data_IF_998117467431
#
_entry.id   IF_998117467431
#
_cell.length_a   1.000
_cell.length_b   1.000
_cell.length_c   1.000
_cell.angle_alpha   90.00
_cell.angle_beta   90.00
_cell.angle_gamma   90.00
#
_symmetry.space_group_name_H-M   'P 1'
#
loop_
_entity.id
_entity.type
_entity.pdbx_description
1 polymer ?
#
# COMPACT_ATOMS: atom_id res chain seq x y z
N UNK A 1 -24.52 11.85 9.61
CA UNK A 1 -25.05 10.91 8.16
C UNK A 1 -23.35 10.15 8.08
N UNK A 2 -23.48 8.86 8.47
CA UNK A 2 -22.43 8.33 7.42
C UNK A 2 -22.18 8.12 6.02
N UNK A 3 -21.71 9.04 5.35
CA UNK A 3 -21.81 8.99 3.68
C UNK A 3 -21.62 7.46 3.44
N UNK A 4 -22.69 7.45 2.70
CA UNK A 4 -23.39 6.09 1.49
C UNK A 4 -22.17 6.10 0.67
N UNK A 5 -21.12 6.61 0.47
CA UNK A 5 -20.37 6.35 -0.43
C UNK A 5 -18.49 5.97 -0.49
N UNK A 6 -18.75 5.42 0.80
CA UNK A 6 -17.54 4.47 1.00
C UNK A 6 -17.70 3.26 0.66
N UNK A 7 -17.04 2.65 -0.47
CA UNK A 7 -16.93 0.88 -0.89
C UNK A 7 -16.76 0.07 -0.43
N UNK A 8 -17.54 -0.72 0.65
CA UNK A 8 -17.00 -1.48 1.40
C UNK A 8 -16.01 -2.25 1.65
N UNK A 9 -15.93 -2.77 0.20
CA UNK A 9 -14.19 -3.43 -0.30
C UNK A 9 -13.04 -2.57 0.05
N UNK A 10 -13.19 -1.23 0.73
CA UNK A 10 -12.00 -0.14 0.83
C UNK A 10 -11.88 -0.96 2.70
N UNK A 11 -12.79 -1.21 3.03
CA UNK A 11 -12.28 -1.53 4.57
C UNK A 11 -12.02 -2.82 4.28
N UNK A 12 -12.61 -3.73 4.01
CA UNK A 12 -12.17 -5.24 3.50
C UNK A 12 -10.77 -5.08 3.09
N UNK A 13 -10.05 -4.61 2.32
CA UNK A 13 -8.40 -4.30 1.81
C UNK A 13 -7.83 -3.72 2.97
N UNK A 14 -8.11 -2.60 3.59
CA UNK A 14 -7.49 -1.95 4.85
C UNK A 14 -7.64 -3.63 6.08
N UNK A 15 -8.33 -3.97 6.27
CA UNK A 15 -7.98 -5.21 7.22
C UNK A 15 -7.47 -6.65 7.07
N UNK A 16 -7.56 -6.61 5.33
CA UNK A 16 -6.48 -7.51 4.73
C UNK A 16 -4.89 -7.29 4.55
N UNK A 17 -4.82 -6.00 4.45
CA UNK A 17 -3.89 -5.32 4.15
C UNK A 17 -3.11 -5.34 5.53
N UNK A 18 -3.54 -4.85 7.12
CA UNK A 18 -3.07 -5.00 8.51
C UNK A 18 -3.12 -6.37 9.16
N UNK A 19 -3.82 -7.52 8.48
CA UNK A 19 -3.83 -8.93 8.57
C UNK A 19 -2.26 -9.69 8.14
N UNK A 20 -1.55 -8.85 7.14
CA UNK A 20 -0.57 -9.12 6.31
C UNK A 20 -1.12 -10.21 5.31
N UNK A 21 -2.18 -9.99 4.71
CA UNK A 21 -2.80 -10.57 3.99
C UNK A 21 -3.11 -10.18 2.30
N UNK A 22 -1.80 -9.50 1.89
CA UNK A 22 -1.30 -8.81 0.87
C UNK A 22 -1.58 -9.27 -0.28
N UNK A 23 -1.86 -10.39 -0.94
CA UNK A 23 -2.39 -10.50 -2.17
C UNK A 23 -3.83 -10.40 -1.85
N UNK A 24 -4.48 -10.41 -0.43
CA UNK A 24 -5.87 -10.57 -0.98
C UNK A 24 -6.22 -9.01 -1.03
N UNK A 25 -5.81 -8.23 0.08
CA UNK A 25 -5.66 -6.87 -0.67
C UNK A 25 -5.66 -6.34 -1.27
N UNK A 26 -4.69 -6.92 -2.50
CA UNK A 26 -4.01 -6.63 -3.87
C UNK A 26 -5.66 -6.79 -4.78
N UNK A 27 -6.26 -8.06 -4.84
CA UNK A 27 -7.56 -8.82 -5.47
C UNK A 27 -8.51 -7.56 -5.27
N UNK A 28 -9.02 -7.70 -3.98
CA UNK A 28 -10.15 -6.74 -3.23
C UNK A 28 -10.15 -5.31 -3.33
N UNK A 29 -9.02 -4.55 -3.61
CA UNK A 29 -9.03 -3.33 -4.20
C UNK A 29 -9.05 -3.05 -5.53
N UNK A 30 -7.83 -4.35 -6.33
CA UNK A 30 -8.38 -4.16 -8.25
C UNK A 30 -9.63 -4.41 -8.10
N UNK A 31 -10.67 -4.66 -8.29
CA UNK A 31 -11.94 -4.97 -8.19
C UNK A 31 -12.51 -3.56 -7.84
N UNK A 32 -12.20 -2.87 -6.89
CA UNK A 32 -12.69 -1.49 -7.00
C UNK A 32 -12.12 -0.63 -7.83
N UNK A 33 -10.47 -0.69 -8.28
CA UNK A 33 -9.98 -0.10 -9.51
C UNK A 33 -10.00 -0.32 -10.71
N UNK A 34 -11.09 -1.52 -11.07
CA UNK A 34 -11.18 -1.89 -12.50
C UNK A 34 -12.56 -0.80 -12.56
N UNK A 35 -13.26 -0.78 -11.94
CA UNK A 35 -14.71 -0.58 -11.45
C UNK A 35 -14.91 1.10 -11.53
N UNK A 36 -13.71 2.13 -10.85
CA UNK A 36 -13.33 3.04 -10.71
C UNK A 36 -13.22 4.18 -12.20
N UNK A 37 -13.49 4.73 -12.18
CA UNK A 37 -13.18 5.80 -13.41
C UNK A 37 -13.25 7.44 -13.03
N UNK A 38 -12.99 7.53 -11.74
CA UNK A 38 -12.81 9.07 -10.98
C UNK A 38 -11.43 9.44 -10.69
N UNK A 39 -11.57 10.44 -9.93
CA UNK A 39 -10.23 10.96 -9.17
C UNK A 39 -9.47 9.84 -8.01
N UNK A 40 -10.22 8.75 -7.61
CA UNK A 40 -9.23 7.87 -6.82
C UNK A 40 -8.66 7.23 -7.57
N UNK A 41 -9.24 6.90 -8.82
CA UNK A 41 -8.66 5.67 -9.24
C UNK A 41 -6.67 5.75 -9.44
N UNK A 42 -6.38 6.28 -9.08
CA UNK A 42 -4.74 6.36 -8.89
C UNK A 42 -4.46 6.06 -6.94
N UNK A 43 -5.37 6.53 -6.58
CA UNK A 43 -5.00 6.07 -4.99
C UNK A 43 -5.10 4.35 -4.99
N UNK A 44 -6.47 4.41 -5.06
CA UNK A 44 -5.95 2.55 -5.30
C UNK A 44 -5.42 1.93 -5.94
N UNK A 45 -4.88 1.96 -7.26
CA UNK A 45 -3.86 1.51 -7.71
C UNK A 45 -2.13 1.90 -7.01
N UNK A 46 -1.97 2.75 -6.18
CA UNK A 46 -1.05 3.50 -5.14
C UNK A 46 -1.34 2.23 -3.96
N UNK A 47 -2.22 1.82 -3.43
CA UNK A 47 -2.35 0.81 -2.19
C UNK A 47 -2.05 -0.93 -2.88
N UNK A 48 -2.43 -0.56 -3.99
CA UNK A 48 -2.34 -2.21 -5.09
C UNK A 48 -0.73 -2.48 -5.12
N UNK A 49 -0.25 -1.66 -5.43
CA UNK A 49 1.15 -1.46 -5.90
C UNK A 49 1.93 -1.91 -4.50
N UNK A 50 1.61 -1.24 -3.17
CA UNK A 50 1.71 -0.95 -2.07
C UNK A 50 1.83 -2.52 -1.92
N UNK A 51 0.57 -3.27 -1.51
CA UNK A 51 0.30 -4.66 -1.41
C UNK A 51 1.45 -5.73 -1.81
N UNK A 52 1.32 -5.14 -3.32
CA UNK A 52 1.69 -6.31 -4.42
C UNK A 52 3.47 -6.29 -3.73
N UNK A 53 3.77 -5.04 -3.51
CA UNK A 53 5.38 -4.92 -3.05
C UNK A 53 5.66 -5.85 -1.77
N UNK A 54 4.52 -5.92 -0.71
CA UNK A 54 4.67 -6.58 0.91
C UNK A 54 5.22 -8.13 0.57
N UNK A 55 3.73 -8.52 -0.79
CA UNK A 55 3.59 -9.81 -1.10
C UNK A 55 4.88 -10.31 -2.13
N UNK A 56 5.49 -9.35 -2.66
CA UNK A 56 6.92 -9.84 -3.16
C UNK A 56 8.16 -9.38 -1.85
N UNK A 57 7.83 -8.64 -1.52
CA UNK A 57 8.99 -8.95 -0.34
C UNK A 57 8.87 -9.86 0.57
N UNK A 58 8.05 -10.34 1.26
CA UNK A 58 7.46 -11.90 1.61
C UNK A 58 8.12 -13.20 0.90
N UNK A 59 8.33 -13.45 -0.31
CA UNK A 59 8.71 -13.84 -1.45
C UNK A 59 10.39 -14.00 -1.49
N UNK A 60 11.12 -12.74 -0.74
CA UNK A 60 12.16 -12.49 -1.11
C UNK A 60 12.74 -11.82 -2.42
N UNK A 61 11.59 -11.63 -2.73
CA UNK A 61 11.80 -10.83 -4.23
C UNK A 61 11.95 -9.11 -4.04
N UNK A 62 13.11 -9.11 -3.97
CA UNK A 62 13.21 -7.50 -3.13
C UNK A 62 13.37 -7.06 -4.27
N UNK A 63 13.92 -6.83 -5.48
CA UNK A 63 13.79 -5.69 -7.01
C UNK A 63 12.49 -5.72 -6.96
N UNK A 64 11.74 -6.73 -6.96
CA UNK A 64 10.17 -6.67 -7.15
C UNK A 64 9.55 -5.54 -6.28
N UNK A 65 10.00 -5.96 -4.94
CA UNK A 65 9.11 -5.00 -4.01
C UNK A 65 9.50 -3.82 -4.15
N UNK A 66 10.79 -3.02 -4.46
CA UNK A 66 11.73 -2.19 -4.40
C UNK A 66 10.53 -1.17 -5.85
N UNK A 67 10.35 -1.74 -7.08
CA UNK A 67 10.14 -1.41 -7.68
C UNK A 67 7.96 -1.09 -7.63
N UNK A 68 7.57 -1.90 -6.64
CA UNK A 68 6.31 -2.08 -7.13
C UNK A 68 5.95 -0.38 -5.76
N UNK A 69 7.33 -0.55 -4.89
CA UNK A 69 7.11 0.30 -3.50
C UNK A 69 7.36 1.94 -4.47
N UNK A 70 8.31 2.05 -5.22
CA UNK A 70 8.64 3.15 -5.53
C UNK A 70 7.26 3.87 -6.97
N UNK A 71 6.66 3.04 -7.02
CA UNK A 71 6.03 3.26 -7.92
C UNK A 71 4.20 3.78 -7.39
N UNK A 72 3.80 2.79 -6.12
CA UNK A 72 2.70 3.01 -5.18
C UNK A 72 2.88 4.56 -4.67
N UNK A 73 4.31 4.81 -4.28
CA UNK A 73 4.61 5.90 -3.75
C UNK A 73 4.51 6.62 -3.98
N UNK A 74 4.54 7.06 -5.57
CA UNK A 74 4.62 8.17 -6.25
C UNK A 74 3.00 8.52 -6.76
N UNK A 75 2.01 7.32 -6.93
CA UNK A 75 0.85 7.44 -6.77
C UNK A 75 0.44 7.75 -5.70
N UNK A 76 0.68 7.20 -4.18
CA UNK A 76 -0.02 8.14 -3.28
C UNK A 76 0.50 9.41 -3.03
N UNK A 77 1.69 10.11 -3.50
CA UNK A 77 2.21 11.17 -2.87
C UNK A 77 1.27 12.67 -3.35
N UNK A 78 0.21 12.93 -4.23
CA UNK A 78 0.04 13.67 -4.58
C UNK A 78 -1.65 14.08 -3.69
N UNK A 79 -2.45 12.93 -2.70
CA UNK A 79 -3.45 13.20 -1.78
C UNK A 79 -2.97 13.65 -0.72
N UNK A 80 -3.95 14.12 -0.08
CA UNK A 80 -3.93 14.82 0.96
C UNK A 80 -3.53 13.75 2.39
N UNK A 81 -2.59 14.19 3.15
CA UNK A 81 -2.66 13.49 4.13
C UNK A 81 -3.37 12.94 4.70
N UNK A 82 -4.68 12.94 4.84
CA UNK A 82 -5.96 11.98 5.00
C UNK A 82 -6.94 12.02 3.77
N UNK A 83 -7.14 10.72 3.37
CA UNK A 83 -7.76 10.55 2.13
C UNK A 83 -8.78 8.95 2.23
N UNK A 84 -9.79 9.47 1.48
CA UNK A 84 -10.71 8.28 2.08
C UNK A 84 -10.52 7.61 3.57
N UNK A 85 -10.40 8.77 4.65
CA UNK A 85 -10.88 8.29 5.60
C UNK A 85 -9.41 7.38 6.03
N UNK A 86 -8.45 7.61 5.39
CA UNK A 86 -7.00 6.76 5.86
C UNK A 86 -6.39 7.89 6.23
N UNK A 87 -5.11 7.81 7.25
CA UNK A 87 -3.89 8.70 7.51
C UNK A 87 -2.88 7.92 6.65
N UNK A 88 -3.13 8.85 5.37
CA UNK A 88 -2.13 8.43 4.36
C UNK A 88 -0.86 8.92 4.73
N UNK A 89 -0.72 9.98 5.40
CA UNK A 89 0.66 10.38 5.91
C UNK A 89 1.75 9.72 6.42
N UNK A 90 0.97 8.67 8.03
CA UNK A 90 1.50 7.87 8.44
C UNK A 90 1.90 6.39 7.63
N UNK A 91 1.26 6.41 6.70
CA UNK A 91 1.34 4.64 5.67
C UNK A 91 2.45 4.83 4.73
N UNK A 92 2.43 6.10 4.02
CA UNK A 92 3.20 6.91 3.08
C UNK A 92 4.72 6.42 3.37
N UNK A 93 4.91 7.59 5.00
CA UNK A 93 6.33 7.62 5.48
C UNK A 93 6.88 6.33 5.97
N UNK A 94 5.64 5.24 6.59
CA UNK A 94 6.37 4.22 6.82
C UNK A 94 6.55 3.03 5.76
N UNK A 95 5.96 3.10 4.51
CA UNK A 95 6.51 2.28 3.53
C UNK A 95 8.03 3.32 3.03
N UNK A 96 8.35 4.37 2.92
CA UNK A 96 9.31 5.08 2.30
C UNK A 96 10.26 4.53 3.33
N UNK A 97 10.73 4.46 4.37
CA UNK A 97 11.17 3.90 5.47
C UNK A 97 11.85 2.23 5.16
N UNK A 98 10.58 1.80 4.60
CA UNK A 98 10.77 0.33 4.30
C UNK A 98 11.52 0.28 2.94
N UNK A 99 11.11 0.69 2.27
CA UNK A 99 11.72 1.26 0.70
C UNK A 99 13.21 1.43 1.21
N UNK A 100 13.63 2.91 2.12
CA UNK A 100 15.42 3.15 1.93
C UNK A 100 15.90 1.76 2.41
N UNK A 101 15.20 0.93 3.43
CA UNK A 101 15.99 -0.14 3.99
C UNK A 101 16.61 -1.43 3.49
N UNK A 102 15.62 -1.81 2.49
CA UNK A 102 15.59 -2.78 1.58
C UNK A 102 16.58 -2.47 0.25
N UNK A 103 16.78 -1.00 -0.01
CA UNK A 103 17.44 -0.33 -1.26
C UNK A 103 19.01 -0.37 -0.40
N UNK A 104 19.03 0.06 0.77
CA UNK A 104 20.45 -0.47 1.43
C UNK A 104 20.93 -1.71 1.35
N UNK A 105 20.14 -2.74 2.07
CA UNK A 105 20.23 -4.20 1.79
C UNK A 105 20.75 -4.61 0.62
N UNK A 106 19.88 -4.38 -0.70
CA UNK A 106 20.15 -4.71 -1.59
C UNK A 106 21.58 -4.40 -2.28
N UNK A 107 21.89 -3.16 -2.20
CA UNK A 107 22.84 -2.50 -2.17
C UNK A 107 24.44 -3.16 -1.70
N UNK A 108 24.41 -3.73 -0.33
CA UNK A 108 25.38 -4.32 0.51
C UNK A 108 25.12 -5.91 -0.25
N UNK A 109 24.29 -6.38 -1.19
CA UNK A 109 24.27 -7.52 -1.12
C UNK A 109 23.84 -8.39 -0.24
N UNK A 110 22.63 -7.97 0.77
CA UNK A 110 22.58 -8.82 1.85
C UNK A 110 21.21 -9.50 2.07
N UNK A 111 20.86 -10.04 2.88
CA UNK A 111 19.51 -10.48 2.94
C UNK A 111 18.78 -9.79 3.01
N UNK A 112 17.30 -10.11 3.18
CA UNK A 112 15.92 -9.58 2.53
C UNK A 112 15.83 -8.87 4.05
N UNK A 113 15.66 -7.41 4.64
CA UNK A 113 15.85 -7.44 6.00
C UNK A 113 14.52 -7.48 6.79
N UNK A 114 14.19 -7.80 7.68
CA UNK A 114 13.00 -7.63 8.89
C UNK A 114 12.47 -6.13 8.89
N UNK A 115 11.17 -6.41 8.08
CA UNK A 115 10.50 -4.95 8.25
C UNK A 115 9.18 -4.57 9.00
N UNK A 116 9.09 -3.37 9.59
CA UNK A 116 7.95 -3.10 10.24
C UNK A 116 7.03 -2.39 9.75
N UNK A 117 6.21 -3.23 8.89
CA UNK A 117 4.86 -2.58 7.95
C UNK A 117 3.95 -1.62 8.60
N UNK A 118 4.42 -0.68 7.85
CA UNK A 118 3.10 0.44 8.44
C UNK A 118 1.43 -0.16 8.06
N UNK A 119 0.88 0.13 9.33
CA UNK A 119 -1.13 0.37 9.32
C UNK A 119 -1.56 0.82 8.53
N UNK A 120 -3.08 0.69 7.41
CA UNK A 120 -3.24 1.57 7.24
C UNK A 120 -4.60 1.51 7.99
N UNK A 121 -4.49 2.93 8.71
CA UNK A 121 -5.35 3.22 10.02
C UNK A 121 -6.49 4.43 9.59
N UNK A 122 -7.44 4.22 10.06
CA UNK A 122 -8.76 5.15 9.89
C UNK A 122 -8.91 5.93 10.52
N UNK A 123 -9.47 7.11 10.49
CA UNK A 123 -9.45 8.36 11.23
C UNK A 123 -10.39 8.47 11.37
N UNK A 124 -11.62 8.07 12.20
CA UNK A 124 -12.85 8.41 12.92
C UNK A 124 -12.99 9.29 13.47
#
# INVERSE_FOLDING_TARGET
MMDDQQDPRLFKGIEEFNNGLYFECHETLEEIWLEDHGPDREFYQGIIQVAAGYFKWEQGVLIGAIKLWRSGLAKLSPYPPVHLGINLDSFVQGVRDNLKQIELAHQKGGDCPELTVPILSLIV
#
